data_IF_520015350286
#
_entry.id   IF_520015350286
#
_cell.length_a   1.000
_cell.length_b   1.000
_cell.length_c   1.000
_cell.angle_alpha   90.00
_cell.angle_beta   90.00
_cell.angle_gamma   90.00
#
_symmetry.space_group_name_H-M   'P 1'
#
loop_
_entity.id
_entity.type
_entity.pdbx_description
1 polymer ?
#
# COMPACT_ATOMS: atom_id res chain seq x y z
N UNK A 1 2.13 -9.48 3.38
CA UNK A 1 1.19 -8.67 3.28
C UNK A 1 -0.16 -9.59 3.20
N UNK A 2 -0.29 -9.76 4.25
CA UNK A 2 -1.58 -11.24 4.23
C UNK A 2 -3.07 -10.73 4.96
N UNK A 3 -3.14 -9.20 4.83
CA UNK A 3 -4.21 -8.72 5.36
C UNK A 3 -5.70 -8.81 4.23
N UNK A 4 -6.76 -9.32 5.13
CA UNK A 4 -8.07 -10.07 4.17
C UNK A 4 -8.13 -8.53 3.03
N UNK A 5 -8.39 -7.69 3.38
CA UNK A 5 -9.15 -6.79 2.31
C UNK A 5 -7.90 -6.35 1.32
N UNK A 6 -6.60 -6.55 1.55
CA UNK A 6 -5.18 -6.09 0.80
C UNK A 6 -5.32 -7.88 -0.06
N UNK A 7 -5.66 -8.88 0.34
CA UNK A 7 -5.39 -10.09 -0.29
C UNK A 7 -6.66 -10.05 -1.39
N UNK A 8 -8.11 -9.93 -0.74
CA UNK A 8 -9.28 -10.20 -1.56
C UNK A 8 -9.07 -8.85 -2.80
N UNK A 9 -8.66 -7.76 -2.78
CA UNK A 9 -8.51 -6.80 -3.96
C UNK A 9 -7.16 -7.21 -4.86
N UNK A 10 -6.39 -8.07 -4.22
CA UNK A 10 -5.46 -8.59 -5.38
C UNK A 10 -5.82 -9.59 -6.12
N UNK A 11 -6.64 -10.65 -5.82
CA UNK A 11 -7.46 -11.25 -6.22
C UNK A 11 -8.39 -11.08 -7.10
N UNK A 12 -9.44 -9.78 -6.58
CA UNK A 12 -10.26 -9.49 -7.79
C UNK A 12 -9.59 -9.18 -8.61
N UNK A 13 -8.69 -8.08 -8.96
CA UNK A 13 -7.92 -7.25 -9.80
C UNK A 13 -6.62 -8.06 -10.42
N UNK A 14 -6.56 -9.33 -10.11
CA UNK A 14 -5.37 -10.32 -10.61
C UNK A 14 -4.09 -9.70 -10.43
N UNK A 15 -3.64 -9.20 -10.05
CA UNK A 15 -2.25 -8.14 -9.50
C UNK A 15 -1.82 -8.64 -8.05
N UNK A 16 -0.51 -8.45 -7.73
CA UNK A 16 0.24 -8.50 -6.79
C UNK A 16 -0.04 -7.76 -5.74
N UNK A 17 -0.51 -8.08 -4.35
CA UNK A 17 -0.82 -7.59 -3.28
C UNK A 17 -0.05 -5.83 -2.65
N UNK A 18 1.26 -6.04 -2.86
CA UNK A 18 2.01 -5.23 -3.15
C UNK A 18 1.79 -4.16 -3.97
N UNK A 19 0.84 -4.25 -5.23
CA UNK A 19 0.43 -3.16 -6.06
C UNK A 19 -1.13 -2.59 -5.42
N UNK A 20 -1.74 -3.34 -5.23
CA UNK A 20 -2.44 -2.82 -4.24
C UNK A 20 -2.37 -1.87 -3.71
N UNK A 21 -1.39 -2.04 -2.45
CA UNK A 21 -1.05 -1.04 -1.50
C UNK A 21 -0.55 0.32 -2.39
N UNK A 22 0.40 -0.50 -2.84
CA UNK A 22 0.46 1.12 -4.00
C UNK A 22 -0.53 2.15 -4.69
N UNK A 23 -1.41 1.32 -5.45
CA UNK A 23 -2.59 1.88 -5.88
C UNK A 23 -3.54 2.51 -4.81
N UNK A 24 -3.91 1.78 -3.80
CA UNK A 24 -4.22 2.58 -2.94
C UNK A 24 -3.66 4.31 -2.10
N UNK A 25 -2.45 3.83 -2.20
CA UNK A 25 -1.87 5.51 -1.72
C UNK A 25 -1.93 6.20 -3.22
N UNK A 26 -1.77 5.78 -4.36
CA UNK A 26 -2.17 6.73 -5.38
C UNK A 26 -3.41 7.42 -5.23
N UNK A 27 -4.55 6.66 -4.96
CA UNK A 27 -5.77 6.61 -5.22
C UNK A 27 -6.10 8.11 -3.94
N UNK A 28 -5.85 7.53 -2.68
CA UNK A 28 -5.78 8.69 -1.42
C UNK A 28 -4.90 9.83 -1.86
N UNK A 29 -4.42 10.35 -2.83
CA UNK A 29 -3.75 11.14 -3.76
C UNK A 29 -2.57 11.10 -2.96
N UNK A 30 -1.99 10.68 -2.32
CA UNK A 30 -0.21 10.34 -2.10
C UNK A 30 0.50 9.84 -2.89
N UNK A 31 2.21 9.85 -2.81
CA UNK A 31 2.66 9.31 -3.92
C UNK A 31 3.65 8.39 -2.81
N UNK A 32 3.76 7.19 -3.39
CA UNK A 32 4.06 5.85 -2.64
C UNK A 32 5.41 5.79 -3.14
N UNK A 33 6.25 5.54 -2.04
CA UNK A 33 7.64 5.26 -2.49
C UNK A 33 8.44 4.13 -1.80
N UNK A 34 8.44 2.64 -2.70
CA UNK A 34 8.50 2.09 -2.22
C UNK A 34 10.13 1.49 -2.55
N UNK A 35 10.65 0.73 -1.49
CA UNK A 35 12.04 0.32 -1.40
C UNK A 35 12.03 -1.19 -1.85
N UNK A 36 12.76 -1.41 -2.78
CA UNK A 36 13.01 -2.98 -3.36
C UNK A 36 14.58 -2.97 -4.05
N UNK A 37 15.66 -4.00 -3.83
CA UNK A 37 16.86 -4.13 -4.69
C UNK A 37 16.21 -5.29 -5.79
N UNK A 38 15.43 -5.85 -5.53
CA UNK A 38 14.63 -6.83 -7.08
C UNK A 38 14.21 -6.22 -8.13
N UNK A 39 14.98 -6.08 -8.99
CA UNK A 39 14.62 -5.37 -10.53
C UNK A 39 13.03 -6.25 -10.82
N UNK A 40 12.37 -7.27 -10.47
CA UNK A 40 12.03 -7.62 -10.79
C UNK A 40 10.38 -6.71 -9.85
N UNK A 41 10.23 -6.63 -9.14
CA UNK A 41 10.02 -6.01 -7.78
C UNK A 41 10.13 -4.69 -8.05
N UNK A 42 10.88 -4.05 -8.28
CA UNK A 42 10.89 -2.56 -8.91
C UNK A 42 9.61 -2.26 -10.08
N UNK A 43 9.92 -3.28 -11.15
CA UNK A 43 8.96 -3.03 -12.15
C UNK A 43 7.38 -3.19 -11.86
N UNK A 44 6.96 -4.02 -10.87
CA UNK A 44 6.21 -4.49 -10.73
C UNK A 44 5.59 -3.76 -9.37
N UNK A 45 6.49 -2.55 -8.65
CA UNK A 45 5.76 -1.64 -8.35
C UNK A 45 5.73 -0.04 -8.92
N UNK A 46 6.19 -0.62 -10.12
CA UNK A 46 5.71 0.57 -10.91
C UNK A 46 4.60 0.35 -12.11
N UNK A 47 4.14 -0.97 -11.97
CA UNK A 47 2.81 -0.83 -12.45
C UNK A 47 1.60 -0.99 -11.81
N UNK A 48 1.50 0.15 -11.68
CA UNK A 48 0.12 0.25 -10.58
C UNK A 48 -1.25 1.19 -11.16
N UNK A 49 -1.04 1.09 -12.69
CA UNK A 49 -1.89 2.50 -13.12
C UNK A 49 -2.87 1.37 -13.94
N UNK A 50 -2.66 -0.10 -14.41
CA UNK A 50 -3.55 -0.51 -15.33
C UNK A 50 -4.80 -1.08 -14.69
N UNK A 51 -4.67 -0.91 -13.45
CA UNK A 51 -6.83 -1.05 -12.37
C UNK A 51 -6.44 0.25 -11.80
N UNK A 52 -7.93 0.34 -10.94
CA UNK A 52 -8.65 1.06 -10.15
C UNK A 52 -9.42 0.32 -9.14
N UNK A 53 -8.91 0.44 -7.85
CA UNK A 53 -9.58 0.09 -6.95
C UNK A 53 -11.09 0.84 -7.11
N UNK A 54 -11.97 0.08 -6.13
CA UNK A 54 -12.91 0.38 -5.56
C UNK A 54 -13.55 1.38 -4.51
N UNK A 55 -14.44 2.36 -4.20
CA UNK A 55 -14.20 2.86 -3.06
C UNK A 55 -14.46 2.14 -2.10
N UNK A 56 -15.10 0.89 -2.08
CA UNK A 56 -15.22 0.07 -1.05
C UNK A 56 -13.84 -0.38 -0.85
N UNK A 57 -13.30 -1.07 -1.95
CA UNK A 57 -11.56 -1.66 -1.16
C UNK A 57 -11.02 -0.45 -0.61
N UNK A 58 -10.96 0.38 -1.35
CA UNK A 58 -9.67 2.15 -0.93
C UNK A 58 -10.69 2.28 0.85
N UNK A 59 -11.74 1.93 1.30
CA UNK A 59 -11.84 2.00 2.35
C UNK A 59 -11.94 0.80 3.24
N UNK A 60 -12.18 -0.57 2.90
CA UNK A 60 -11.28 -1.26 3.61
C UNK A 60 -9.91 -1.39 4.44
N UNK A 61 -9.33 -0.78 3.08
CA UNK A 61 -7.86 -1.00 3.26
C UNK A 61 -7.31 -0.03 3.95
N UNK A 62 -8.05 1.54 4.27
CA UNK A 62 -7.81 2.36 5.31
C UNK A 62 -8.59 1.91 6.19
N UNK A 63 -9.55 1.07 6.25
CA UNK A 63 -9.65 0.87 7.92
C UNK A 63 -8.78 -0.03 8.58
N UNK A 64 -7.48 -0.57 8.04
CA UNK A 64 -6.45 -1.22 8.57
C UNK A 64 -6.01 -0.33 9.54
N UNK A 65 -5.72 0.70 9.75
CA UNK A 65 -5.15 1.77 10.33
C UNK A 65 -4.81 1.52 12.12
N UNK A 66 -3.78 1.71 12.56
CA UNK A 66 -3.21 0.43 13.55
C UNK A 66 -2.34 1.64 14.36
N UNK A 67 -2.37 2.82 13.81
CA UNK A 67 -1.09 4.05 14.55
C UNK A 67 0.02 3.87 14.11
N UNK A 68 0.89 4.84 15.18
CA UNK A 68 2.32 5.12 14.19
C UNK A 68 3.16 3.28 14.38
N UNK A 69 3.63 3.73 13.27
CA UNK A 69 5.11 2.94 13.77
C UNK A 69 6.00 3.12 15.36
N UNK A 70 6.00 2.30 15.74
CA UNK A 70 6.66 2.25 17.29
C UNK A 70 6.33 3.73 18.09
N UNK A 71 5.40 4.33 17.89
CA UNK A 71 4.01 4.94 19.02
C UNK A 71 4.97 6.49 18.63
N UNK A 72 6.08 6.51 17.64
CA UNK A 72 7.07 7.60 17.85
C UNK A 72 6.48 8.70 17.40
N UNK A 73 6.49 9.91 18.11
CA UNK A 73 6.05 11.05 18.33
C UNK A 73 6.88 12.10 17.24
N UNK A 74 6.26 12.38 15.61
CA UNK A 74 7.34 13.45 15.27
C UNK A 74 7.92 14.50 16.22
N UNK A 75 7.15 14.81 16.78
CA UNK A 75 7.90 16.49 17.98
C UNK A 75 8.69 16.27 19.19
N UNK A 76 8.86 14.94 19.20
CA UNK A 76 9.58 14.26 19.81
C UNK A 76 10.94 12.97 20.15
N UNK A 77 10.19 12.50 18.62
CA UNK A 77 11.35 10.97 18.33
C UNK A 77 12.79 11.52 17.81
N UNK A 78 13.76 11.00 18.55
CA UNK A 78 14.67 11.35 18.23
C UNK A 78 15.31 9.88 17.72
N UNK A 79 16.13 9.50 16.23
CA UNK A 79 16.63 7.95 15.73
C UNK A 79 18.08 8.07 16.80
N UNK A 80 18.48 7.65 17.03
CA UNK A 80 19.87 7.24 17.77
C UNK A 80 20.66 6.50 16.82
#
# INVERSE_FOLDING_TARGET
LTEQPIVDAAAAHGVAPGQVVLRWHVQLGAVPVPKSGDATRQKENLDVFGFELTDDEVQAISALERGRLWDGDPDTHEEM
#
